data_IF_011846477266
#
_entry.id   IF_011846477266
#
_cell.length_a   1.000
_cell.length_b   1.000
_cell.length_c   1.000
_cell.angle_alpha   90.00
_cell.angle_beta   90.00
_cell.angle_gamma   90.00
#
_symmetry.space_group_name_H-M   'P 1'
#
loop_
_entity.id
_entity.type
_entity.pdbx_description
1 polymer ?
#
# COMPACT_ATOMS: atom_id res chain seq x y z
N UNK A 1 -0.62 -24.75 7.23
CA UNK A 1 -0.97 -23.73 6.06
C UNK A 1 -0.67 -22.37 6.24
N UNK A 2 -0.27 -21.75 5.43
CA UNK A 2 0.09 -20.66 5.15
C UNK A 2 -1.06 -19.30 5.83
N UNK A 3 -2.53 -19.73 5.26
CA UNK A 3 -3.47 -19.03 5.65
C UNK A 3 -4.56 -19.82 5.66
N UNK A 4 -5.78 -19.17 5.92
CA UNK A 4 -7.44 -19.50 6.06
C UNK A 4 -7.71 -19.87 4.80
N UNK A 5 -8.77 -21.03 4.71
CA UNK A 5 -8.91 -21.25 2.98
C UNK A 5 -9.69 -22.18 2.90
N UNK A 6 -10.26 -22.87 1.55
CA UNK A 6 -10.94 -23.60 1.17
C UNK A 6 -10.41 -24.47 0.35
N UNK A 7 -9.72 -25.82 0.36
CA UNK A 7 -8.99 -26.23 -0.38
C UNK A 7 -9.75 -26.69 -1.53
N UNK A 8 -9.00 -26.19 -2.75
CA UNK A 8 -9.72 -26.25 -4.54
C UNK A 8 -8.81 -27.44 -5.12
N UNK A 9 -7.56 -27.79 -4.73
CA UNK A 9 -6.42 -28.65 -5.45
C UNK A 9 -5.62 -29.46 -4.17
N UNK A 10 -5.34 -30.59 -4.58
CA UNK A 10 -3.80 -31.02 -3.78
C UNK A 10 -2.81 -31.64 -5.06
N UNK A 11 -1.69 -31.29 -5.33
CA UNK A 11 -1.07 -31.88 -6.06
C UNK A 11 0.53 -32.13 -4.97
N UNK A 12 0.44 -33.76 -4.61
CA UNK A 12 1.30 -34.16 -4.04
C UNK A 12 2.37 -34.95 -4.99
N UNK A 13 3.77 -34.51 -4.42
CA UNK A 13 5.22 -34.98 -4.75
C UNK A 13 5.79 -36.27 -3.70
N UNK A 14 5.27 -35.88 -2.29
CA UNK A 14 5.93 -36.53 -1.18
C UNK A 14 5.44 -36.52 -0.01
N UNK A 15 4.75 -37.90 0.46
CA UNK A 15 4.04 -37.62 1.81
C UNK A 15 2.76 -38.17 2.01
N UNK A 16 1.87 -37.81 2.77
CA UNK A 16 0.45 -38.39 2.78
C UNK A 16 -0.47 -37.12 3.05
N UNK A 17 -1.19 -36.85 2.16
CA UNK A 17 -2.33 -35.61 2.41
C UNK A 17 -3.03 -35.95 3.61
N UNK A 18 -3.42 -34.75 4.61
CA UNK A 18 -3.97 -34.95 5.45
C UNK A 18 -5.42 -33.85 5.20
N UNK A 19 -5.77 -33.20 4.00
CA UNK A 19 -6.91 -32.44 4.08
C UNK A 19 -7.25 -33.15 2.78
N UNK A 20 -8.32 -32.78 2.50
CA UNK A 20 -9.53 -32.96 0.70
C UNK A 20 -10.04 -32.04 0.33
N UNK A 21 -9.87 -31.70 -1.33
CA UNK A 21 -10.90 -30.80 -1.68
C UNK A 21 -11.87 -30.51 -0.96
N UNK A 22 -12.56 -29.19 -0.79
CA UNK A 22 -13.53 -29.13 -0.27
C UNK A 22 -13.34 -28.79 1.23
N UNK A 23 -12.30 -29.57 1.50
CA UNK A 23 -12.16 -28.86 3.72
C UNK A 23 -11.71 -27.76 3.61
N UNK A 24 -12.20 -26.96 4.84
CA UNK A 24 -11.66 -25.42 5.12
C UNK A 24 -10.67 -25.89 6.45
N UNK A 25 -9.45 -25.25 6.16
CA UNK A 25 -8.42 -25.02 6.90
C UNK A 25 -7.95 -23.61 7.36
N UNK A 26 -7.20 -24.13 8.54
CA UNK A 26 -6.75 -22.32 9.19
C UNK A 26 -5.22 -22.22 9.11
N UNK A 27 -4.76 -21.37 9.17
CA UNK A 27 -3.20 -20.95 8.94
C UNK A 27 -2.59 -21.89 10.46
N UNK A 28 -1.42 -22.37 9.88
CA UNK A 28 -0.89 -23.95 10.48
C UNK A 28 -1.59 -25.07 10.48
N UNK A 29 -2.11 -25.35 9.81
CA UNK A 29 -3.05 -26.76 9.45
C UNK A 29 -1.97 -27.51 8.98
N UNK A 30 -2.05 -28.78 9.76
CA UNK A 30 -1.10 -29.88 8.90
C UNK A 30 -1.80 -30.57 7.59
N UNK A 31 -0.99 -29.79 6.38
CA UNK A 31 -1.87 -30.37 4.98
C UNK A 31 -1.79 -31.63 4.54
N UNK A 32 0.31 -31.65 4.63
CA UNK A 32 0.73 -32.92 4.45
C UNK A 32 1.73 -33.25 5.20
N UNK A 33 1.26 -34.59 5.72
CA UNK A 33 2.43 -35.76 6.55
C UNK A 33 3.47 -35.68 6.13
N UNK A 34 4.94 -35.44 6.74
CA UNK A 34 6.34 -36.05 6.19
C UNK A 34 6.27 -37.57 6.51
N UNK A 35 5.22 -38.31 6.38
CA UNK A 35 5.41 -40.00 6.74
C UNK A 35 4.56 -40.43 5.78
N UNK A 36 5.34 -41.14 4.79
CA UNK A 36 4.35 -41.98 3.93
C UNK A 36 5.27 -43.11 4.08
N UNK A 37 4.77 -44.33 2.88
CA UNK A 37 4.93 -45.37 2.90
C UNK A 37 5.36 -45.86 1.58
N UNK A 38 6.30 -46.94 1.35
CA UNK A 38 7.07 -47.08 0.21
C UNK A 38 6.46 -48.09 -0.80
N UNK A 39 6.95 -48.28 -1.67
CA UNK A 39 6.07 -49.15 -2.85
C UNK A 39 5.79 -50.85 -2.25
N UNK A 40 6.72 -51.05 -0.79
CA UNK A 40 6.91 -52.51 -0.59
C UNK A 40 6.10 -52.21 1.05
N UNK A 41 5.59 -51.33 1.34
CA UNK A 41 4.61 -51.00 2.59
C UNK A 41 5.83 -50.77 3.43
N UNK A 42 6.34 -49.80 3.33
CA UNK A 42 7.67 -49.45 4.49
C UNK A 42 7.68 -48.28 4.81
N UNK A 43 6.78 -47.81 6.30
CA UNK A 43 6.80 -46.82 6.99
C UNK A 43 8.32 -45.77 6.73
N UNK A 44 8.03 -44.82 5.80
CA UNK A 44 8.77 -43.57 5.77
C UNK A 44 8.99 -42.17 6.19
N UNK A 45 9.95 -41.42 6.60
CA UNK A 45 10.08 -40.63 7.55
C UNK A 45 11.22 -39.67 6.27
N UNK A 46 10.29 -38.32 6.07
CA UNK A 46 11.09 -37.59 5.15
C UNK A 46 10.16 -36.15 4.97
N UNK A 47 10.91 -34.72 4.34
CA UNK A 47 10.42 -34.12 4.09
C UNK A 47 8.67 -34.10 3.20
N UNK A 48 7.78 -33.69 3.44
CA UNK A 48 6.94 -33.23 3.00
C UNK A 48 6.98 -32.46 1.67
N UNK A 49 6.00 -32.77 0.31
CA UNK A 49 6.26 -32.33 -0.61
C UNK A 49 5.56 -32.18 -1.41
N UNK A 50 4.86 -31.03 -2.27
CA UNK A 50 3.57 -30.91 -2.78
C UNK A 50 2.92 -29.56 -2.80
N UNK A 51 1.48 -29.43 -3.87
CA UNK A 51 1.32 -27.81 -3.95
C UNK A 51 0.14 -28.18 -3.02
N UNK A 52 -0.66 -27.31 -2.37
CA UNK A 52 -2.25 -27.23 -2.08
C UNK A 52 -2.74 -26.05 -2.15
N UNK A 53 -3.48 -25.73 -3.48
CA UNK A 53 -3.84 -24.42 -3.72
C UNK A 53 -5.87 -24.53 -2.80
N UNK A 54 -6.08 -23.38 -2.52
CA UNK A 54 -7.49 -23.25 -1.51
C UNK A 54 -7.86 -21.40 -2.38
N UNK A 55 -9.37 -21.01 -1.76
CA UNK A 55 -9.57 -20.20 -2.23
C UNK A 55 -9.30 -19.43 -1.00
N UNK A 56 -8.87 -18.32 -0.56
CA UNK A 56 -8.65 -17.25 0.38
C UNK A 56 -9.29 -15.95 0.12
N UNK A 57 -10.23 -15.98 1.06
CA UNK A 57 -10.60 -14.20 1.16
C UNK A 57 -10.03 -13.14 2.04
N UNK A 58 -9.69 -12.25 1.40
CA UNK A 58 -8.92 -10.82 2.09
C UNK A 58 -10.01 -10.08 1.90
N UNK A 59 -9.42 -9.07 2.98
CA UNK A 59 -10.22 -7.55 3.35
C UNK A 59 -9.82 -6.87 3.30
N UNK A 60 -9.97 -5.69 2.82
CA UNK A 60 -9.09 -4.47 2.89
C UNK A 60 -10.30 -3.42 2.84
N UNK A 61 -10.12 -2.31 4.01
CA UNK A 61 -10.80 -0.78 3.88
C UNK A 61 -9.98 -0.02 3.63
N UNK A 62 -10.43 0.78 2.47
CA UNK A 62 -10.23 2.60 2.21
C UNK A 62 -11.20 3.29 2.44
N UNK A 63 -10.57 4.93 3.16
CA UNK A 63 -11.51 5.61 3.83
C UNK A 63 -11.42 7.05 3.00
N UNK A 64 -12.30 7.58 2.22
CA UNK A 64 -12.05 9.33 1.89
C UNK A 64 -13.53 10.14 2.67
N UNK A 65 -12.62 11.47 2.40
CA UNK A 65 -13.37 12.45 3.18
C UNK A 65 -14.99 12.91 1.67
N UNK A 66 -15.67 13.48 2.20
CA UNK A 66 -16.94 14.03 1.27
C UNK A 66 -16.16 15.92 1.25
N UNK A 67 -15.40 16.74 2.59
CA UNK A 67 -14.50 17.56 2.38
C UNK A 67 -12.58 17.32 2.34
N UNK A 68 -12.67 18.39 1.58
CA UNK A 68 -11.21 18.65 1.27
C UNK A 68 -10.56 20.00 1.31
N UNK A 69 -9.35 20.43 2.74
CA UNK A 69 -8.93 21.80 3.06
C UNK A 69 -8.31 21.87 1.40
N UNK A 70 -8.36 23.03 0.57
CA UNK A 70 -7.72 23.43 -0.68
C UNK A 70 -7.01 24.95 -0.50
N UNK A 71 -6.07 24.96 -0.96
CA UNK A 71 -5.25 26.64 -0.29
C UNK A 71 -5.58 27.17 -1.37
N UNK A 72 -6.75 28.32 -1.47
CA UNK A 72 -6.59 29.26 -2.20
C UNK A 72 -5.95 30.42 -1.95
N UNK A 73 -5.54 31.02 -2.90
CA UNK A 73 -4.32 32.02 -3.18
C UNK A 73 -5.32 32.87 -2.83
N UNK A 74 -4.30 34.24 -1.78
CA UNK A 74 -5.74 35.47 -1.51
C UNK A 74 -5.25 36.17 -2.81
N UNK A 75 -4.20 35.94 -3.56
CA UNK A 75 -3.40 37.49 -4.22
C UNK A 75 -2.03 37.63 -3.85
N UNK A 76 -1.98 37.67 -2.46
CA UNK A 76 -0.65 38.14 -2.14
C UNK A 76 0.56 37.45 -2.18
N UNK A 77 1.50 38.26 -2.83
CA UNK A 77 2.97 37.28 -3.21
C UNK A 77 3.89 37.88 -2.53
N UNK A 78 5.12 37.19 -2.12
CA UNK A 78 5.94 37.96 -1.01
C UNK A 78 7.58 36.64 -1.80
N UNK A 79 8.70 37.47 -1.79
CA UNK A 79 9.79 37.47 -2.50
C UNK A 79 10.52 37.03 -1.49
N UNK A 80 11.72 36.37 -1.15
CA UNK A 80 12.71 36.08 -0.47
C UNK A 80 13.67 35.13 -1.77
N UNK A 81 15.16 35.87 -1.74
CA UNK A 81 16.29 35.46 -1.91
C UNK A 81 17.20 34.85 -1.11
N UNK A 82 17.69 33.34 -1.29
CA UNK A 82 18.71 32.93 -0.82
C UNK A 82 19.68 32.73 -0.99
N UNK A 83 20.71 33.00 -0.68
CA UNK A 83 22.38 32.87 -1.16
C UNK A 83 22.56 31.83 -0.79
N UNK A 84 23.31 30.80 -1.32
CA UNK A 84 24.43 29.97 -1.14
C UNK A 84 25.63 30.13 -1.26
N UNK A 85 26.85 29.88 -0.50
CA UNK A 85 28.16 29.46 -1.20
C UNK A 85 28.98 28.42 0.00
N UNK A 86 28.78 27.01 -0.80
CA UNK A 86 29.10 25.97 0.17
C UNK A 86 28.08 25.71 0.86
N UNK A 87 28.34 25.75 2.76
CA UNK A 87 27.39 25.27 2.84
C UNK A 87 26.86 26.60 4.27
N UNK A 88 27.17 27.60 3.64
CA UNK A 88 27.12 29.24 4.13
C UNK A 88 25.58 29.15 3.09
N UNK A 89 24.34 29.69 4.25
CA UNK A 89 23.29 30.36 3.93
C UNK A 89 23.25 31.25 3.94
N UNK A 90 22.59 32.42 3.67
CA UNK A 90 21.95 33.89 3.60
C UNK A 90 21.24 34.36 3.14
N UNK A 91 19.93 33.99 4.11
CA UNK A 91 18.62 34.23 3.70
C UNK A 91 18.60 36.32 3.53
N UNK A 92 17.75 36.61 2.24
CA UNK A 92 17.85 37.94 2.12
C UNK A 92 16.36 38.13 1.93
N UNK A 93 15.81 38.85 2.93
CA UNK A 93 14.79 39.10 3.06
C UNK A 93 13.37 38.49 4.04
N UNK A 94 12.34 38.79 4.68
CA UNK A 94 11.61 37.74 5.27
C UNK A 94 11.28 36.67 4.83
N UNK A 95 11.22 35.57 5.77
CA UNK A 95 10.77 34.49 5.55
C UNK A 95 8.72 34.51 6.02
N UNK A 96 7.98 33.69 5.86
CA UNK A 96 7.13 33.49 6.02
C UNK A 96 6.29 32.42 6.77
N UNK A 97 5.26 32.29 7.67
CA UNK A 97 5.35 30.92 7.70
C UNK A 97 4.28 30.17 6.67
N UNK A 98 4.44 28.65 6.78
CA UNK A 98 3.93 27.95 5.73
C UNK A 98 2.27 27.56 6.28
N UNK A 99 1.99 27.86 7.50
CA UNK A 99 0.40 27.70 7.42
C UNK A 99 -0.35 28.86 7.27
N UNK A 100 -0.15 29.66 6.46
CA UNK A 100 -0.98 30.56 5.38
C UNK A 100 -0.20 30.97 4.33
N UNK A 101 0.97 30.33 4.07
CA UNK A 101 1.91 30.33 2.79
C UNK A 101 2.51 29.42 2.10
N UNK A 102 2.16 29.00 0.57
CA UNK A 102 2.80 28.16 -0.06
C UNK A 102 4.03 28.64 -0.92
N UNK A 103 4.70 27.46 -1.12
CA UNK A 103 6.24 27.96 -1.30
C UNK A 103 6.45 27.63 -2.94
N UNK A 104 7.03 28.68 -3.54
CA UNK A 104 7.57 28.06 -5.20
C UNK A 104 8.80 28.30 -5.25
N UNK A 105 9.98 27.16 -5.24
CA UNK A 105 11.35 27.66 -4.70
C UNK A 105 11.89 27.53 -6.65
N UNK A 106 12.59 28.30 -6.82
CA UNK A 106 13.71 28.00 -8.18
C UNK A 106 14.76 28.64 -7.97
N UNK A 107 15.69 27.34 -8.37
CA UNK A 107 16.90 27.57 -8.10
C UNK A 107 17.87 27.13 -8.99
N UNK A 108 19.00 28.73 -8.47
CA UNK A 108 20.12 28.41 -9.87
C UNK A 108 21.68 27.84 -9.08
N UNK A 109 22.43 27.21 -9.52
CA UNK A 109 23.62 26.69 -9.19
C UNK A 109 24.44 26.82 -9.89
N UNK A 110 25.58 27.51 -9.74
CA UNK A 110 27.33 27.79 -10.57
C UNK A 110 28.24 27.02 -9.74
N UNK A 111 28.68 25.71 -10.51
CA UNK A 111 29.86 25.26 -10.08
C UNK A 111 30.95 25.67 -10.45
N UNK A 112 32.00 26.04 -10.35
CA UNK A 112 33.24 26.58 -10.57
C UNK A 112 34.06 25.97 -10.24
N UNK A 113 33.85 24.19 -10.95
CA UNK A 113 35.37 23.05 -10.75
C UNK A 113 35.50 22.89 -9.32
N UNK A 114 36.40 21.73 -8.95
CA UNK A 114 36.82 21.43 -8.06
C UNK A 114 37.18 22.25 -6.37
N UNK A 115 37.69 23.11 -7.17
CA UNK A 115 38.77 23.66 -6.35
C UNK A 115 38.10 24.72 -5.19
N UNK A 116 36.76 24.94 -5.95
CA UNK A 116 35.86 26.61 -5.37
C UNK A 116 34.75 25.64 -4.83
N UNK A 117 34.27 26.14 -4.00
CA UNK A 117 32.57 25.95 -3.17
C UNK A 117 31.93 26.28 -4.24
N UNK A 118 30.26 25.29 -4.43
CA UNK A 118 29.67 26.17 -5.38
C UNK A 118 28.61 26.71 -4.74
N UNK A 119 28.16 27.79 -5.52
CA UNK A 119 26.83 28.71 -5.16
C UNK A 119 25.91 28.72 -6.33
N UNK A 120 25.26 29.11 -5.18
CA UNK A 120 23.35 29.13 -5.67
C UNK A 120 23.10 30.29 -4.99
N UNK A 121 21.55 30.55 -6.37
CA UNK A 121 20.79 31.74 -5.32
C UNK A 121 19.49 30.72 -5.64
N UNK A 122 18.68 30.78 -4.73
CA UNK A 122 17.05 30.45 -4.34
C UNK A 122 16.16 31.45 -4.40
N UNK A 123 15.51 31.65 -5.43
CA UNK A 123 14.52 32.28 -5.59
C UNK A 123 13.18 31.60 -4.34
N UNK A 124 12.50 32.37 -3.60
CA UNK A 124 11.60 31.49 -2.71
C UNK A 124 10.42 32.43 -2.75
N UNK A 125 9.09 32.11 -3.84
CA UNK A 125 8.15 33.35 -4.06
C UNK A 125 7.09 32.61 -2.88
N UNK A 126 6.53 33.02 -1.72
CA UNK A 126 5.64 32.27 -0.99
C UNK A 126 4.37 33.19 -1.71
N UNK A 127 3.50 32.43 -1.61
CA UNK A 127 2.03 32.60 -1.96
C UNK A 127 0.97 32.61 -0.75
N UNK A 128 0.65 33.95 -0.59
CA UNK A 128 -0.47 33.61 0.44
C UNK A 128 -1.64 33.07 0.51
N UNK A 129 -2.33 31.75 1.32
CA UNK A 129 -3.30 31.13 0.93
C UNK A 129 -4.04 31.29 2.31
N UNK A 130 -5.50 31.50 2.26
CA UNK A 130 -6.50 30.52 3.04
C UNK A 130 -7.26 29.23 2.68
N UNK A 131 -7.40 28.30 3.46
CA UNK A 131 -8.08 27.17 3.38
C UNK A 131 -9.37 27.67 3.27
N UNK A 132 -9.73 26.41 2.26
CA UNK A 132 -10.92 26.57 2.52
C UNK A 132 -11.56 25.31 2.30
N UNK A 133 -13.15 25.33 2.73
CA UNK A 133 -13.40 23.87 2.65
C UNK A 133 -14.43 23.48 1.37
N UNK A 134 -13.99 22.44 0.56
CA UNK A 134 -14.16 22.53 -0.80
C UNK A 134 -15.28 20.97 -0.18
N UNK A 135 -16.20 20.82 -1.07
CA UNK A 135 -17.21 19.25 -1.04
C UNK A 135 -16.35 18.79 -2.15
N UNK A 136 -16.21 17.49 -2.09
CA UNK A 136 -15.46 16.06 -2.47
C UNK A 136 -16.70 15.75 -3.69
N UNK A 137 -17.35 15.54 -4.78
CA UNK A 137 -18.05 14.51 -4.49
C UNK A 137 -17.77 13.24 -4.47
N UNK A 138 -19.30 12.80 -3.66
CA UNK A 138 -19.62 10.81 -3.77
C UNK A 138 -18.72 10.08 -4.61
N UNK A 139 -18.39 10.69 -5.59
CA UNK A 139 -17.87 9.65 -6.78
C UNK A 139 -16.39 9.58 -6.73
N UNK A 140 -15.84 11.08 -6.97
CA UNK A 140 -14.50 10.94 -6.56
C UNK A 140 -13.83 10.20 -5.47
N UNK A 141 -14.97 10.74 -4.04
CA UNK A 141 -14.27 9.70 -2.81
C UNK A 141 -14.60 8.62 -2.97
N UNK A 142 -15.58 7.87 -3.56
CA UNK A 142 -15.60 6.46 -3.64
C UNK A 142 -14.08 5.71 -4.33
N UNK A 143 -13.72 6.67 -5.36
CA UNK A 143 -12.91 6.33 -6.05
C UNK A 143 -11.30 6.68 -5.50
N UNK A 144 -11.51 7.37 -4.59
CA UNK A 144 -10.00 7.13 -3.66
C UNK A 144 -10.71 6.53 -2.63
N UNK A 145 -11.18 6.02 -1.93
CA UNK A 145 -11.66 5.02 -0.71
C UNK A 145 -11.03 3.85 -1.61
N UNK A 146 -11.61 3.22 -2.98
CA UNK A 146 -11.78 2.27 -3.25
C UNK A 146 -10.25 1.85 -3.44
N UNK A 147 -9.27 2.84 -4.16
CA UNK A 147 -8.11 2.51 -4.46
C UNK A 147 -7.46 2.75 -3.35
N UNK A 148 -7.06 3.56 -2.42
CA UNK A 148 -6.94 3.08 -1.13
C UNK A 148 -7.06 1.65 -0.02
N UNK A 149 -8.01 1.14 -0.25
CA UNK A 149 -8.73 -0.03 -0.12
C UNK A 149 -7.74 -0.96 -1.14
N UNK A 150 -7.62 -0.94 -2.77
CA UNK A 150 -6.27 -1.68 -2.91
C UNK A 150 -5.19 -1.45 -2.93
N UNK A 151 -4.56 -0.43 -2.62
CA UNK A 151 -3.59 -0.23 -2.11
C UNK A 151 -2.98 -1.20 -0.94
N UNK A 152 -4.07 -0.98 0.20
CA UNK A 152 -3.85 -1.50 1.23
C UNK A 152 -3.98 -3.26 0.91
N UNK A 153 -4.50 -4.13 -0.33
CA UNK A 153 -4.52 -5.26 -0.83
C UNK A 153 -2.99 -5.35 -1.22
N UNK A 154 -2.71 -4.24 -2.21
CA UNK A 154 -1.10 -4.83 -3.03
C UNK A 154 -0.21 -4.87 -1.84
N UNK A 155 -0.06 -4.11 -1.08
CA UNK A 155 0.95 -4.02 0.31
C UNK A 155 1.23 -5.14 1.06
N UNK A 156 -0.69 -6.08 1.09
CA UNK A 156 -0.35 -7.44 1.41
C UNK A 156 0.16 -8.32 0.04
N UNK A 157 0.54 -8.38 -0.88
CA UNK A 157 1.27 -8.94 -2.31
C UNK A 157 -0.02 -9.98 -2.97
N UNK A 158 -1.27 -8.83 -2.96
CA UNK A 158 -2.11 -9.48 -4.13
C UNK A 158 -2.07 -7.93 -5.38
N UNK A 159 -2.30 -8.78 -6.55
CA UNK A 159 -2.31 -8.15 -7.73
C UNK A 159 -3.89 -8.61 -8.28
N UNK A 160 -4.14 -7.47 -8.75
CA UNK A 160 -5.18 -7.45 -9.32
C UNK A 160 -5.82 -8.45 -10.63
N UNK A 161 -4.84 -9.36 -10.99
CA UNK A 161 -4.67 -10.15 -12.03
C UNK A 161 -4.63 -11.48 -11.14
N UNK A 162 -5.94 -12.42 -10.80
CA UNK A 162 -5.80 -13.24 -10.40
C UNK A 162 -6.93 -13.54 -9.51
N UNK A 163 -7.87 -12.42 -9.26
CA UNK A 163 -8.82 -12.41 -8.64
C UNK A 163 -10.20 -13.23 -9.22
N UNK A 164 -10.26 -13.95 -8.19
CA UNK A 164 -11.98 -14.94 -8.95
C UNK A 164 -12.98 -13.94 -8.71
N UNK A 165 -13.25 -13.55 -7.28
CA UNK A 165 -13.98 -12.85 -7.14
C UNK A 165 -13.94 -11.55 -6.19
N UNK A 166 -14.63 -10.26 -6.71
CA UNK A 166 -14.36 -8.56 -5.98
C UNK A 166 -15.75 -8.58 -5.41
N UNK A 167 -15.99 -8.21 -4.20
CA UNK A 167 -17.28 -7.37 -3.72
C UNK A 167 -16.80 -6.72 -2.96
N UNK A 168 -17.37 -5.21 -3.29
CA UNK A 168 -17.21 -3.99 -2.84
C UNK A 168 -19.08 -3.77 -2.41
N UNK A 169 -18.41 -2.97 -1.13
CA UNK A 169 -19.31 -2.51 0.09
C UNK A 169 -18.95 -0.97 0.42
N UNK A 170 -20.29 0.04 0.20
CA UNK A 170 -19.79 1.36 0.45
C UNK A 170 -20.50 1.66 1.65
N UNK A 171 -19.93 2.53 2.87
CA UNK A 171 -21.05 3.11 3.66
C UNK A 171 -20.35 4.37 4.22
N UNK A 172 -21.73 5.39 4.56
CA UNK A 172 -21.62 6.87 5.20
C UNK A 172 -20.98 7.14 6.50
N UNK A 173 -19.93 7.41 6.55
CA UNK A 173 -19.58 7.99 7.94
C UNK A 173 -20.16 8.96 7.53
N UNK A 174 -21.06 9.68 7.95
CA UNK A 174 -21.58 10.65 8.29
C UNK A 174 -20.90 11.36 9.46
N UNK A 175 -20.73 11.49 10.65
CA UNK A 175 -20.38 11.59 11.32
C UNK A 175 -18.82 12.64 11.21
N UNK A 176 -18.01 11.51 10.33
CA UNK A 176 -16.64 12.04 9.86
C UNK A 176 -17.14 12.22 8.72
N UNK A 177 -17.73 13.20 7.52
CA UNK A 177 -17.81 13.39 6.53
C UNK A 177 -17.57 12.76 5.60
N UNK A 178 -17.64 11.71 5.52
CA UNK A 178 -16.59 10.65 4.98
C UNK A 178 -17.50 9.52 4.26
N UNK A 179 -17.02 8.73 3.32
CA UNK A 179 -17.06 6.98 2.78
C UNK A 179 -16.10 6.16 2.84
N UNK A 180 -16.90 5.42 3.29
CA UNK A 180 -15.75 4.06 3.77
C UNK A 180 -15.91 2.99 2.48
N UNK A 181 -15.39 2.33 1.90
CA UNK A 181 -15.18 1.09 0.88
C UNK A 181 -14.89 0.36 1.68
N UNK A 182 -15.45 -1.26 2.00
CA UNK A 182 -14.58 -2.26 1.95
C UNK A 182 -14.52 -3.14 0.91
N UNK A 183 -13.60 -3.57 0.46
CA UNK A 183 -13.34 -4.45 -0.93
C UNK A 183 -13.31 -5.90 -0.26
N UNK A 184 -13.71 -6.77 -0.46
CA UNK A 184 -13.47 -8.47 -0.23
C UNK A 184 -13.10 -9.22 -1.44
N UNK A 185 -12.08 -9.48 -1.65
CA UNK A 185 -11.25 -10.37 -2.80
C UNK A 185 -11.43 -11.68 -2.06
N UNK A 186 -11.81 -12.64 -3.60
CA UNK A 186 -11.57 -14.18 -3.34
C UNK A 186 -10.62 -14.94 -4.40
N UNK A 187 -9.05 -14.76 -3.56
CA UNK A 187 -8.29 -15.55 -4.37
C UNK A 187 -8.14 -17.42 -4.53
N UNK A 188 -7.82 -17.88 -5.24
CA UNK A 188 -6.52 -18.94 -5.17
C UNK A 188 -5.45 -18.72 -5.46
N UNK A 189 -4.74 -19.40 -4.55
CA UNK A 189 -3.37 -19.75 -4.41
C UNK A 189 -3.18 -20.70 -3.47
N UNK A 190 -1.37 -21.11 -3.52
CA UNK A 190 -0.96 -21.95 -2.72
C UNK A 190 -0.71 -21.43 -1.54
N UNK A 191 -1.23 -21.91 -0.47
CA UNK A 191 -1.33 -22.58 0.96
C UNK A 191 -0.29 -23.24 1.64
N UNK A 192 0.50 -23.84 0.94
CA UNK A 192 1.64 -25.05 1.35
C UNK A 192 2.76 -24.02 1.84
N UNK A 193 3.72 -24.40 3.10
CA UNK A 193 4.41 -23.94 4.04
C UNK A 193 5.27 -24.94 4.58
N UNK A 194 6.73 -25.60 3.87
CA UNK A 194 7.47 -26.79 3.85
C UNK A 194 8.59 -26.13 4.48
N UNK A 195 9.04 -26.75 5.65
CA UNK A 195 9.54 -26.42 6.39
C UNK A 195 10.94 -27.38 6.19
N UNK A 196 12.16 -27.28 5.73
CA UNK A 196 13.38 -27.99 5.92
C UNK A 196 14.01 -27.99 6.71
N UNK A 197 14.36 -29.14 7.06
CA UNK A 197 15.13 -29.54 8.38
C UNK A 197 16.44 -29.93 7.71
#
# INVERSE_FOLDING_TARGET
AENDGLVTEILLLRGTPKVREGDTVLAGDLLISGIYYDGKGVKQFGAAQGVVKARVWYRAVGEASLTRWEPIQTGNRHRQFVFSLGTLEIPMGKSYPLENHTREIKEWTLSLGRSMAPLSLKRIDFHEVQYSRVNVALEEAKTEAYNTAWENLTNRGLEKKGILMEKIEDDLMVDQDGIRVTVNVEVEQDISRFFSQ
#
